data_IF_400543308291
#
_entry.id   IF_400543308291
#
_cell.length_a   1.000
_cell.length_b   1.000
_cell.length_c   1.000
_cell.angle_alpha   90.00
_cell.angle_beta   90.00
_cell.angle_gamma   90.00
#
_symmetry.space_group_name_H-M   'P 1'
#
loop_
_entity.id
_entity.type
_entity.pdbx_description
1 polymer ?
#
# COMPACT_ATOMS: atom_id res chain seq x y z
N UNK A 1 -2.73 20.03 5.82
CA UNK A 1 -2.76 19.18 4.84
C UNK A 1 -4.19 18.46 5.09
N UNK A 2 -4.78 18.27 4.43
CA UNK A 2 -5.94 17.44 4.18
C UNK A 2 -6.42 16.79 4.80
N UNK A 3 -6.63 15.91 5.70
CA UNK A 3 -7.23 15.20 6.66
C UNK A 3 -7.65 13.86 5.24
N UNK A 4 -8.01 14.08 4.15
CA UNK A 4 -8.49 12.81 3.28
C UNK A 4 -7.04 12.80 2.34
N UNK A 5 -5.67 13.08 2.65
CA UNK A 5 -4.61 13.15 2.06
C UNK A 5 -3.89 11.96 2.75
N UNK A 6 -4.09 12.25 4.10
CA UNK A 6 -3.78 11.05 5.06
C UNK A 6 -4.27 9.95 5.26
N UNK A 7 -5.38 9.57 4.85
CA UNK A 7 -6.31 9.20 5.14
C UNK A 7 -5.89 7.92 3.56
N UNK A 8 -5.84 8.60 2.38
CA UNK A 8 -5.15 7.99 1.32
C UNK A 8 -4.16 7.16 1.11
N UNK A 9 -3.02 8.18 1.62
CA UNK A 9 -1.40 7.48 2.01
C UNK A 9 -1.45 6.48 3.02
N UNK A 10 -2.24 6.78 3.80
CA UNK A 10 -2.19 5.33 5.15
C UNK A 10 -3.23 4.05 5.12
N UNK A 11 -4.50 4.23 4.34
CA UNK A 11 -5.37 3.58 3.43
C UNK A 11 -4.74 2.08 2.86
N UNK A 12 -3.96 3.04 1.63
CA UNK A 12 -3.47 1.83 0.88
C UNK A 12 -2.63 0.96 1.39
N UNK A 13 -1.62 1.40 2.05
CA UNK A 13 -0.91 0.39 3.06
C UNK A 13 -1.39 -0.61 3.93
N UNK A 14 -2.37 0.08 4.45
CA UNK A 14 -2.78 -0.79 5.35
C UNK A 14 -3.82 -1.92 4.95
N UNK A 15 -4.18 -1.82 3.71
CA UNK A 15 -4.97 -2.88 2.64
C UNK A 15 -4.20 -3.42 2.02
N UNK A 16 -3.50 -3.05 1.77
CA UNK A 16 -1.83 -4.21 0.59
C UNK A 16 -1.60 -5.05 2.49
N UNK A 17 -1.25 -4.84 3.12
CA UNK A 17 -0.66 -5.21 4.40
C UNK A 17 -1.47 -6.20 4.62
N UNK A 18 -3.40 -6.13 4.53
CA UNK A 18 -3.84 -7.40 5.42
C UNK A 18 -3.82 -8.51 4.02
N UNK A 19 -4.23 -8.01 2.62
CA UNK A 19 -3.84 -8.68 1.21
C UNK A 19 -2.71 -9.78 1.47
N UNK A 20 -1.30 -9.28 1.89
CA UNK A 20 -0.17 -9.74 1.35
C UNK A 20 -0.01 -10.62 2.93
N UNK A 21 -0.18 -10.01 4.17
CA UNK A 21 0.45 -10.54 5.51
C UNK A 21 -0.65 -11.32 6.18
N UNK A 22 -1.55 -11.09 5.45
CA UNK A 22 -3.17 -12.32 6.45
C UNK A 22 -3.76 -12.81 5.58
N UNK A 23 -4.08 -12.85 4.34
CA UNK A 23 -5.42 -13.57 3.30
C UNK A 23 -4.30 -14.21 2.54
N UNK A 24 -3.57 -13.51 2.11
CA UNK A 24 -1.98 -14.46 1.38
C UNK A 24 -1.70 -15.53 1.70
N UNK A 25 -0.50 -15.48 2.88
CA UNK A 25 -0.26 -16.66 4.02
C UNK A 25 -1.27 -17.46 4.10
N UNK A 26 -2.67 -17.11 4.14
CA UNK A 26 -3.81 -18.12 4.55
C UNK A 26 -4.03 -19.02 3.64
N UNK A 27 -3.74 -18.41 2.33
CA UNK A 27 -4.23 -19.29 1.46
C UNK A 27 -3.33 -19.77 0.83
N UNK A 28 -1.67 -19.37 0.37
CA UNK A 28 -0.56 -20.23 0.27
C UNK A 28 0.22 -20.56 1.42
N UNK A 29 -0.19 -21.59 1.85
CA UNK A 29 0.44 -21.98 3.23
C UNK A 29 1.84 -22.66 2.73
N UNK A 30 1.69 -23.04 1.65
CA UNK A 30 3.16 -24.11 1.67
C UNK A 30 4.34 -22.43 1.16
N UNK A 31 4.22 -20.66 1.03
CA UNK A 31 4.90 -20.46 0.52
C UNK A 31 5.62 -19.94 2.17
N UNK A 32 7.23 -19.40 1.95
CA UNK A 32 7.53 -18.90 3.60
C UNK A 32 7.15 -17.48 3.82
N UNK A 33 6.61 -17.45 5.22
CA UNK A 33 6.32 -15.61 5.40
C UNK A 33 6.88 -14.65 4.95
N UNK A 34 8.42 -14.89 4.96
CA UNK A 34 9.09 -14.13 4.26
C UNK A 34 8.59 -13.64 2.44
N UNK A 35 8.31 -14.33 1.83
CA UNK A 35 8.14 -13.74 0.77
C UNK A 35 6.80 -13.44 0.56
N UNK A 36 5.89 -13.71 1.71
CA UNK A 36 4.44 -12.32 1.63
C UNK A 36 5.22 -11.31 2.19
N UNK A 37 6.07 -11.17 3.20
CA UNK A 37 6.49 -10.12 3.28
C UNK A 37 7.17 -9.13 2.88
N UNK A 38 8.08 -9.78 1.73
CA UNK A 38 8.99 -9.00 0.63
C UNK A 38 7.63 -8.38 -0.20
N UNK A 39 6.64 -9.20 -0.34
CA UNK A 39 5.44 -8.76 -1.68
C UNK A 39 4.86 -7.64 -1.15
N UNK A 40 4.75 -7.67 0.33
CA UNK A 40 4.35 -6.23 1.17
C UNK A 40 5.09 -5.37 0.95
N UNK A 41 6.29 -5.55 1.16
CA UNK A 41 7.25 -4.01 0.74
C UNK A 41 7.01 -3.76 -0.59
N UNK A 42 7.53 -4.53 -1.71
CA UNK A 42 7.58 -4.36 -2.97
C UNK A 42 6.15 -3.83 -3.36
N UNK A 43 4.73 -4.25 -2.50
CA UNK A 43 3.35 -3.47 -3.34
C UNK A 43 3.55 -1.67 -3.09
N UNK A 44 3.97 -1.69 -0.86
CA UNK A 44 3.54 -0.20 -0.73
C UNK A 44 4.19 0.29 -0.84
N UNK A 45 6.09 0.26 -1.42
CA UNK A 45 6.95 0.89 -1.79
C UNK A 45 6.32 1.32 -3.38
N UNK A 46 5.60 0.59 -4.60
CA UNK A 46 4.99 1.29 -5.51
C UNK A 46 3.88 1.51 -5.54
N UNK A 47 2.86 1.22 -4.41
CA UNK A 47 1.96 1.95 -3.91
C UNK A 47 2.37 3.65 -3.53
N UNK A 48 2.99 4.10 -2.59
CA UNK A 48 3.63 5.35 -2.61
C UNK A 48 4.17 5.88 -3.56
N UNK A 49 4.65 5.34 -3.96
CA UNK A 49 5.38 5.86 -5.35
C UNK A 49 4.14 6.92 -6.57
N UNK A 50 3.44 5.88 -6.63
CA UNK A 50 1.72 5.81 -7.29
C UNK A 50 1.59 7.40 -6.82
N UNK A 51 0.94 6.97 -5.81
CA UNK A 51 0.58 8.22 -4.43
C UNK A 51 0.82 9.97 -4.51
N UNK A 52 2.34 9.13 -4.65
CA UNK A 52 3.06 10.81 -4.60
C UNK A 52 2.66 11.28 -5.96
N UNK A 53 3.00 10.63 -7.36
CA UNK A 53 2.77 11.45 -8.58
C UNK A 53 1.11 11.65 -8.14
N UNK A 54 0.23 10.93 -8.15
CA UNK A 54 -1.29 11.21 -8.23
C UNK A 54 -1.48 12.31 -7.19
N UNK A 55 -0.73 12.59 -6.22
CA UNK A 55 -0.85 13.71 -5.13
C UNK A 55 0.19 14.94 -5.67
N UNK A 56 1.00 14.85 -6.05
CA UNK A 56 1.80 15.92 -6.77
C UNK A 56 0.97 16.54 -8.67
N UNK A 57 0.15 15.44 -9.06
CA UNK A 57 -0.69 16.00 -10.32
C UNK A 57 -1.85 16.17 -10.11
N UNK A 58 -3.06 15.87 -9.18
CA UNK A 58 -3.68 15.66 -9.42
C UNK A 58 -4.55 16.56 -8.10
N UNK A 59 -3.90 16.68 -6.90
CA UNK A 59 -4.58 16.60 -6.23
C UNK A 59 -3.84 17.99 -5.60
N UNK A 60 -2.79 18.58 -5.26
CA UNK A 60 -1.83 19.72 -5.27
C UNK A 60 -1.93 21.06 -6.24
N UNK A 61 -1.94 20.39 -7.38
CA UNK A 61 -2.66 22.17 -7.91
C UNK A 61 -4.06 22.54 -8.25
N UNK A 62 -4.76 21.37 -7.08
CA UNK A 62 -6.50 21.75 -6.90
C UNK A 62 -7.01 22.24 -5.35
N UNK A 63 -5.38 22.56 -4.90
CA UNK A 63 -5.51 22.80 -3.25
C UNK A 63 -4.96 24.64 -3.56
#
# INVERSE_FOLDING_TARGET
MNWNILLFFIAGPIIIGIINLIIAPKLNQHLPRRKHTRRFFINTFIYLIIAIIIYKIILEPQQ
#
